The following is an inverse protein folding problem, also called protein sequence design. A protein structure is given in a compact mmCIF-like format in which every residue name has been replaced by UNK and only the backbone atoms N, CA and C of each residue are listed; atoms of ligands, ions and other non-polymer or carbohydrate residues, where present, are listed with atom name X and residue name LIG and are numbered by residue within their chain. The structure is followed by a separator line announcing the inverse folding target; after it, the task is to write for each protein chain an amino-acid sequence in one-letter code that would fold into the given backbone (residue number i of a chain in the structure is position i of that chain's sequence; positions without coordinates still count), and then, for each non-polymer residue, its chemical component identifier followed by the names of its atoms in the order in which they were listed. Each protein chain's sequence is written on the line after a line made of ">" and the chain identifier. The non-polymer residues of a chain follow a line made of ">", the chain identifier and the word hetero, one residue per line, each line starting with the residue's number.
data_IF_137601668318
#
_entry.id   IF_137601668318
#
_cell.length_a   1.000
_cell.length_b   1.000
_cell.length_c   1.000
_cell.angle_alpha   90.00
_cell.angle_beta   90.00
_cell.angle_gamma   90.00
#
_symmetry.space_group_name_H-M   'P 1'
#
loop_
_entity.id
_entity.type
_entity.pdbx_description
1 polymer ?
#
# COMPACT_ATOMS: atom_id res chain seq x y z
N UNK A 1 -24.15 -30.25 13.86
CA UNK A 1 -24.71 -29.81 12.94
C UNK A 1 -25.16 -28.01 13.32
N UNK A 2 -24.74 -27.19 13.70
CA UNK A 2 -24.37 -26.29 12.29
C UNK A 2 -22.54 -25.73 12.31
N UNK A 3 -22.57 -25.85 10.79
CA UNK A 3 -20.76 -25.54 10.52
C UNK A 3 -20.97 -24.51 9.78
N UNK A 4 -19.40 -23.78 10.07
CA UNK A 4 -19.17 -21.99 9.17
C UNK A 4 -19.09 -21.11 10.09
N UNK A 5 -18.58 -20.92 10.69
CA UNK A 5 -17.19 -19.77 10.48
C UNK A 5 -17.24 -18.17 9.90
N UNK A 6 -16.67 -17.94 10.51
CA UNK A 6 -15.89 -16.80 9.93
C UNK A 6 -15.50 -15.81 11.58
N UNK A 7 -15.06 -15.57 12.12
CA UNK A 7 -14.00 -14.40 12.72
C UNK A 7 -13.95 -13.07 11.29
N UNK A 8 -14.49 -12.65 10.99
CA UNK A 8 -14.70 -12.17 10.15
C UNK A 8 -12.59 -10.93 10.87
N UNK A 9 -11.83 -11.67 10.24
CA UNK A 9 -10.74 -10.78 9.67
C UNK A 9 -10.85 -10.10 8.91
N UNK A 10 -11.64 -8.16 9.47
CA UNK A 10 -11.17 -7.91 8.31
C UNK A 10 -10.07 -7.41 7.94
N UNK A 11 -9.43 -7.18 6.78
CA UNK A 11 -8.15 -7.56 6.50
C UNK A 11 -8.17 -6.91 4.95
N UNK A 12 -7.59 -5.84 4.66
CA UNK A 12 -7.40 -4.65 3.37
C UNK A 12 -8.39 -3.96 2.99
N UNK A 13 -8.09 -2.80 3.92
CA UNK A 13 -8.64 -1.08 3.21
C UNK A 13 -9.27 -1.86 1.59
N UNK A 14 -10.83 -1.48 1.03
CA UNK A 14 -10.34 -1.63 -0.11
C UNK A 14 -10.30 -0.46 -1.25
N UNK A 15 -8.66 -0.43 -1.44
CA UNK A 15 -8.08 -0.02 -2.48
C UNK A 15 -8.30 -1.02 -3.82
N UNK A 16 -8.94 0.42 -4.32
CA UNK A 16 -8.96 0.21 -6.29
C UNK A 16 -7.56 0.38 -6.69
N UNK A 17 -7.35 -0.70 -7.83
CA UNK A 17 -6.08 -0.30 -8.05
C UNK A 17 -6.40 0.65 -9.63
N UNK A 18 -5.98 1.95 -9.49
CA UNK A 18 -5.84 2.90 -11.01
C UNK A 18 -5.72 1.75 -12.18
N UNK A 19 -5.35 0.75 -12.39
CA UNK A 19 -4.34 0.08 -13.65
C UNK A 19 -4.57 -1.69 -13.22
N UNK A 20 -4.79 -2.38 -13.91
CA UNK A 20 -4.34 -3.47 -13.75
C UNK A 20 -3.02 -4.06 -13.08
N UNK A 21 -2.03 -3.43 -13.59
CA UNK A 21 -0.98 -3.47 -12.54
C UNK A 21 -0.01 -2.29 -12.48
N UNK A 22 0.95 -2.25 -11.28
CA UNK A 22 1.08 -1.23 -10.63
C UNK A 22 1.56 -1.16 -9.50
N UNK A 23 2.59 -0.28 -9.35
CA UNK A 23 2.69 0.61 -7.43
C UNK A 23 2.14 1.72 -7.37
N UNK A 24 1.37 1.53 -6.45
CA UNK A 24 0.39 3.28 -5.71
C UNK A 24 0.61 3.42 -4.43
N UNK A 25 1.21 4.49 -4.03
CA UNK A 25 0.77 4.81 -2.57
C UNK A 25 -0.83 5.00 -2.10
N UNK A 26 -0.31 4.91 -0.68
CA UNK A 26 -1.38 5.10 0.15
C UNK A 26 -2.01 6.33 0.18
N UNK A 27 -3.35 7.25 0.37
CA UNK A 27 -3.30 8.39 0.70
C UNK A 27 -3.17 8.70 2.04
N UNK A 28 -3.15 7.89 3.15
CA UNK A 28 -2.53 8.43 4.33
C UNK A 28 -0.80 8.03 5.09
N UNK A 29 -1.11 6.88 4.57
CA UNK A 29 0.20 6.35 4.97
C UNK A 29 1.45 6.20 4.31
N UNK A 30 2.48 6.73 4.23
CA UNK A 30 3.72 7.29 3.40
C UNK A 30 4.61 6.24 3.27
N UNK A 31 4.79 5.10 3.88
CA UNK A 31 5.37 3.93 3.66
C UNK A 31 4.52 2.82 3.39
N UNK A 32 2.89 2.96 3.21
CA UNK A 32 2.49 2.25 2.91
C UNK A 32 2.27 2.10 1.15
N UNK A 33 1.79 1.18 0.28
CA UNK A 33 1.42 0.85 -0.75
C UNK A 33 1.43 -0.24 -1.13
N UNK A 34 0.32 -0.36 -2.27
CA UNK A 34 -0.45 -1.13 -2.59
C UNK A 34 0.34 -1.62 -4.12
N UNK A 35 0.62 -2.98 -4.25
CA UNK A 35 1.54 -3.82 -5.69
C UNK A 35 -0.26 -4.20 -6.62
N UNK A 36 -0.62 -3.83 -7.38
CA UNK A 36 -1.47 -4.23 -8.47
C UNK A 36 -1.13 -5.44 -9.20
N UNK A 37 -1.97 -6.45 -9.29
CA UNK A 37 -1.38 -7.56 -10.33
C UNK A 37 -3.06 -7.87 -10.71
N UNK A 38 -3.86 -7.99 -11.88
CA UNK A 38 -5.29 -8.44 -12.76
C UNK A 38 -5.69 -7.75 -12.14
N UNK A 39 -5.65 -6.21 -11.49
CA UNK A 39 -6.68 -5.13 -10.99
C UNK A 39 -6.85 -5.53 -9.32
N UNK A 40 -6.25 -6.79 -8.49
CA UNK A 40 -5.97 -6.95 -7.19
C UNK A 40 -5.22 -6.45 -6.63
N UNK A 41 -5.52 -5.66 -6.09
CA UNK A 41 -4.41 -4.86 -4.85
C UNK A 41 -3.91 -5.99 -3.96
N UNK A 42 -2.47 -5.84 -3.79
CA UNK A 42 -2.17 -6.62 -2.48
C UNK A 42 -1.54 -5.07 -1.48
N UNK A 43 -1.62 -5.04 -0.09
CA UNK A 43 -1.21 -4.11 0.61
C UNK A 43 0.63 -4.27 1.07
N UNK A 44 1.22 -3.58 0.90
CA UNK A 44 2.98 -3.31 0.89
C UNK A 44 3.02 -2.33 1.45
N UNK A 45 4.34 -2.36 3.01
CA UNK A 45 5.12 -1.82 4.21
C UNK A 45 6.09 -1.50 3.47
N UNK A 46 6.47 -0.20 3.33
CA UNK A 46 7.90 -0.36 2.56
C UNK A 46 9.29 -0.74 3.50
N UNK A 47 10.28 -1.11 3.77
CA UNK A 47 10.86 -1.83 4.65
C UNK A 47 11.14 -0.34 6.01
N UNK A 48 11.50 -0.80 7.02
CA UNK A 48 11.68 0.49 8.56
C UNK A 48 13.03 1.28 7.75
N UNK A 49 12.20 2.34 7.98
CA UNK A 49 13.06 3.77 7.75
C UNK A 49 12.96 4.26 6.20
N UNK A 50 12.11 3.97 5.55
CA UNK A 50 12.03 3.81 4.06
C UNK A 50 10.32 4.50 3.74
N UNK A 51 10.26 5.38 2.49
CA UNK A 51 8.97 5.76 2.96
C UNK A 51 8.84 5.27 0.87
N UNK A 52 7.29 5.31 0.53
CA UNK A 52 7.18 4.46 -0.75
C UNK A 52 6.98 6.23 -1.73
N UNK A 53 7.97 5.89 -3.01
CA UNK A 53 8.05 6.84 -3.93
C UNK A 53 7.25 6.65 -5.04
N UNK A 54 6.33 7.33 -5.41
CA UNK A 54 4.94 7.32 -5.76
C UNK A 54 5.43 7.85 -7.29
N UNK A 55 6.67 8.45 -8.01
CA UNK A 55 6.72 9.00 -8.94
C UNK A 55 6.71 8.04 -10.58
N UNK A 56 6.59 6.86 -10.26
CA UNK A 56 6.78 6.33 -10.90
C UNK A 56 5.89 4.70 -10.75
N UNK A 57 4.60 4.56 -11.09
CA UNK A 57 3.70 3.25 -11.03
C UNK A 57 4.25 1.97 -11.17
N UNK A 58 5.52 2.29 -12.29
CA UNK A 58 6.18 0.82 -12.97
C UNK A 58 7.19 0.27 -11.93
N UNK A 59 7.82 1.44 -10.95
CA UNK A 59 8.82 0.89 -9.82
C UNK A 59 8.09 0.41 -8.36
N UNK A 60 8.20 -0.30 -7.85
CA UNK A 60 8.40 -0.28 -6.61
C UNK A 60 9.33 -0.23 -5.80
N UNK A 61 9.59 1.18 -5.21
CA UNK A 61 10.57 2.08 -5.09
C UNK A 61 10.20 2.75 -3.65
N UNK A 62 10.97 1.77 -2.67
CA UNK A 62 11.00 2.50 -1.20
C UNK A 62 12.56 3.35 -1.57
N UNK A 63 12.17 4.86 -0.39
CA UNK A 63 13.56 5.78 -0.39
C UNK A 63 13.37 6.32 0.99
N UNK A 64 14.37 7.18 1.74
CA UNK A 64 14.85 7.28 2.75
C UNK A 64 14.00 8.86 2.38
N UNK A 65 13.21 8.99 3.84
CA UNK A 65 12.18 10.30 3.93
C UNK A 65 12.23 11.51 3.23
N UNK A 66 13.71 11.62 2.94
CA UNK A 66 14.66 13.34 2.69
C UNK A 66 14.27 13.22 1.05
N UNK A 67 13.98 12.13 0.27
CA UNK A 67 14.46 12.03 -0.82
C UNK A 67 12.75 11.85 -1.85
N UNK A 68 11.47 12.10 -0.84
CA UNK A 68 10.27 11.63 -0.91
C UNK A 68 9.20 12.36 -0.47
N UNK A 69 8.89 13.56 -1.19
CA UNK A 69 7.45 14.23 -0.38
C UNK A 69 6.31 13.18 -0.46
N UNK A 70 6.12 13.17 0.91
CA UNK A 70 4.90 12.55 1.13
C UNK A 70 3.61 13.36 1.16
N UNK A 71 3.49 14.18 1.08
CA UNK A 71 2.74 15.60 1.01
C UNK A 71 1.66 15.34 2.28
N UNK A 72 0.46 15.03 2.18
CA UNK A 72 -0.29 15.01 3.16
C UNK A 72 -0.26 13.15 3.72
N UNK A 73 0.04 12.62 3.09
CA UNK A 73 0.55 11.15 3.45
C UNK A 73 1.39 10.90 5.01
N UNK A 74 0.72 11.47 6.10
CA UNK A 74 1.42 12.05 7.26
C UNK A 74 1.87 10.64 8.09
N UNK A 75 1.18 9.38 8.34
CA UNK A 75 1.15 8.23 8.88
C UNK A 75 2.17 7.46 8.04
N UNK A 76 2.95 6.56 9.39
CA UNK A 76 4.01 6.06 9.62
C UNK A 76 3.54 4.39 10.12
N UNK A 77 4.29 3.37 9.54
CA UNK A 77 4.56 1.80 10.22
C UNK A 77 4.39 2.12 12.16
N UNK A 78 3.85 1.52 12.75
CA UNK A 78 3.85 1.50 14.21
C UNK A 78 4.52 0.65 14.70
#
# INVERSE_FOLDING_TARGET
>A
LIIFAACAFVSAQDFNCPDKSGFYADPYQCDLYYRCSKGQAEQKLCPDGLVFADENPHKELCDIPSNVDCGDRKELQE
#
